data_IF_444857491872
#
_entry.id   IF_444857491872
#
_cell.length_a   1.000
_cell.length_b   1.000
_cell.length_c   1.000
_cell.angle_alpha   90.00
_cell.angle_beta   90.00
_cell.angle_gamma   90.00
#
_symmetry.space_group_name_H-M   'P 1'
#
loop_
_entity.id
_entity.type
_entity.pdbx_description
1 polymer ?
#
# COMPACT_ATOMS: atom_id res chain seq x y z
N UNK A 1 -11.34 -8.24 -7.98
CA UNK A 1 -12.07 -7.35 -7.85
C UNK A 1 -13.05 -7.73 -6.85
N UNK A 2 -13.31 -7.12 -5.79
CA UNK A 2 -14.58 -7.52 -4.47
C UNK A 2 -15.34 -6.50 -4.06
N UNK A 3 -16.24 -6.45 -4.90
CA UNK A 3 -17.35 -5.00 -4.82
C UNK A 3 -18.64 -6.09 -3.88
N UNK A 4 -19.28 -4.81 -2.99
CA UNK A 4 -20.74 -4.93 -2.40
C UNK A 4 -21.91 -5.31 -3.59
N UNK A 5 -22.92 -6.36 -3.15
CA UNK A 5 -23.49 -6.74 -4.42
C UNK A 5 -25.14 -6.53 -3.88
N UNK A 6 -25.32 -5.72 -2.90
CA UNK A 6 -26.47 -5.27 -2.86
C UNK A 6 -27.16 -3.95 -2.91
N UNK A 7 -26.02 -2.99 -3.70
CA UNK A 7 -26.33 -1.32 -3.13
C UNK A 7 -26.72 -0.92 -4.77
N UNK A 8 -26.66 -1.59 -5.71
CA UNK A 8 -26.78 -1.41 -7.16
C UNK A 8 -25.81 -0.23 -7.56
N UNK A 9 -25.54 0.07 -8.95
CA UNK A 9 -24.32 1.12 -9.34
C UNK A 9 -24.82 2.63 -9.07
N UNK A 10 -26.69 2.94 -8.63
CA UNK A 10 -26.34 4.00 -7.70
C UNK A 10 -26.09 5.00 -7.37
N UNK A 11 -24.95 4.45 -6.35
CA UNK A 11 -23.97 5.39 -5.70
C UNK A 11 -22.58 5.48 -5.95
N UNK A 12 -21.91 5.95 -6.04
CA UNK A 12 -20.35 6.37 -6.43
C UNK A 12 -19.91 5.98 -4.88
N UNK A 13 -18.59 4.79 -5.02
CA UNK A 13 -18.34 4.31 -3.80
C UNK A 13 -16.97 4.48 -3.92
N UNK A 14 -16.39 4.44 -2.73
CA UNK A 14 -14.80 4.48 -2.39
C UNK A 14 -14.02 2.96 -2.49
N UNK A 15 -12.74 3.42 -2.85
CA UNK A 15 -11.75 2.72 -3.80
C UNK A 15 -11.31 2.28 -2.65
N UNK A 16 -10.67 1.27 -2.09
CA UNK A 16 -9.47 0.44 -1.38
C UNK A 16 -8.80 -0.76 -2.07
N UNK A 17 -7.39 -0.22 -3.06
CA UNK A 17 -6.46 -0.78 -3.37
C UNK A 17 -5.58 -1.99 -2.31
N UNK A 18 -5.61 -3.05 -2.16
CA UNK A 18 -5.46 -4.09 -1.44
C UNK A 18 -3.45 -4.66 -2.09
N UNK A 19 -2.66 -4.05 -2.00
CA UNK A 19 -1.30 -4.25 -2.91
C UNK A 19 -0.64 -6.11 -2.13
N UNK A 20 -0.74 -6.82 -2.53
CA UNK A 20 0.34 -8.84 -2.18
C UNK A 20 1.74 -8.07 -1.91
N UNK A 21 1.92 -9.16 -1.29
CA UNK A 21 3.41 -9.20 -0.68
C UNK A 21 4.29 -9.89 -1.81
N UNK A 22 5.62 -10.51 -1.79
CA UNK A 22 7.09 -10.94 -2.48
C UNK A 22 5.92 -12.43 -2.50
N UNK A 23 5.98 -13.04 -3.82
CA UNK A 23 5.48 -13.84 -4.27
C UNK A 23 3.88 -14.47 -4.49
N UNK A 24 3.56 -13.02 -4.03
CA UNK A 24 2.17 -13.28 -3.89
C UNK A 24 1.68 -13.27 -5.37
N UNK A 25 -0.05 -12.79 -5.56
CA UNK A 25 -1.02 -12.60 -6.45
C UNK A 25 -2.13 -11.69 -6.33
N UNK A 26 -2.87 -11.47 -7.29
CA UNK A 26 -4.24 -11.14 -7.31
C UNK A 26 -5.24 -11.72 -5.97
N UNK A 27 -5.06 -13.12 -5.83
CA UNK A 27 -5.81 -14.03 -4.51
C UNK A 27 -5.26 -13.86 -3.71
N UNK A 28 -3.99 -13.07 -3.56
CA UNK A 28 -3.34 -13.54 -1.71
C UNK A 28 -4.23 -12.86 -0.93
N UNK A 29 -5.20 -11.80 -1.16
CA UNK A 29 -5.81 -11.19 -0.56
C UNK A 29 -7.20 -11.91 0.02
N UNK A 30 -7.67 -12.43 -0.77
CA UNK A 30 -8.73 -13.35 -0.37
C UNK A 30 -8.36 -14.78 0.20
N UNK A 31 -7.18 -15.27 -0.22
CA UNK A 31 -6.86 -16.10 0.64
C UNK A 31 -6.35 -15.88 2.42
N UNK A 32 -6.08 -14.64 2.41
CA UNK A 32 -5.39 -14.00 3.84
C UNK A 32 -7.01 -13.73 4.81
N UNK A 33 -7.71 -13.26 3.94
CA UNK A 33 -8.87 -12.91 4.27
C UNK A 33 -10.07 -12.67 3.59
N UNK A 34 -10.96 -14.63 3.49
CA UNK A 34 -11.76 -14.78 2.61
C UNK A 34 -13.11 -13.59 2.84
N UNK A 35 -13.40 -13.32 4.07
CA UNK A 35 -14.49 -12.11 4.40
C UNK A 35 -14.51 -11.14 3.84
N UNK A 36 -13.23 -10.45 2.85
CA UNK A 36 -13.31 -9.47 1.58
C UNK A 36 -14.82 -9.19 1.21
N UNK A 37 -15.53 -10.12 0.65
CA UNK A 37 -16.62 -9.70 0.24
C UNK A 37 -17.98 -9.17 1.15
N UNK A 38 -17.67 -9.94 2.27
CA UNK A 38 -18.75 -9.57 3.59
C UNK A 38 -18.41 -8.17 4.07
N UNK A 39 -17.13 -7.84 3.74
CA UNK A 39 -16.73 -6.30 4.23
C UNK A 39 -16.80 -5.47 3.35
N UNK A 40 -16.71 -5.96 1.93
CA UNK A 40 -17.26 -4.49 0.69
C UNK A 40 -18.78 -4.47 0.80
N UNK A 41 -19.51 -5.07 0.98
CA UNK A 41 -21.12 -4.94 1.71
C UNK A 41 -21.17 -4.15 2.05
N UNK A 42 -20.82 -4.56 4.00
CA UNK A 42 -21.04 -3.71 5.01
C UNK A 42 -21.03 -2.56 5.08
N UNK A 43 -19.10 -2.02 4.42
CA UNK A 43 -18.26 -0.65 4.38
C UNK A 43 -18.86 -0.24 3.30
N UNK A 44 -19.56 -0.54 1.90
CA UNK A 44 -19.90 -0.40 1.42
C UNK A 44 -18.61 0.14 0.36
N UNK A 45 -17.48 -0.32 0.08
CA UNK A 45 -16.23 0.02 -0.56
C UNK A 45 -15.91 -1.34 -1.45
N UNK A 46 -15.29 -0.77 -2.28
CA UNK A 46 -14.55 -1.58 -3.31
C UNK A 46 -13.10 -1.66 -3.12
N UNK A 47 -12.95 -2.90 -3.12
CA UNK A 47 -11.80 -3.65 -2.64
C UNK A 47 -11.27 -4.00 -4.09
N UNK A 48 -9.97 -3.83 -4.35
CA UNK A 48 -9.33 -3.87 -5.71
C UNK A 48 -7.31 -4.69 -5.26
N UNK A 49 -7.42 -5.84 -5.93
CA UNK A 49 -6.21 -6.50 -5.71
C UNK A 49 -5.82 -6.92 -6.71
N UNK A 50 -4.69 -6.26 -7.00
CA UNK A 50 -3.81 -6.07 -8.52
C UNK A 50 -2.60 -7.61 -7.87
N UNK A 51 -2.01 -7.77 -9.38
CA UNK A 51 -1.18 -8.97 -9.25
C UNK A 51 0.12 -7.73 -10.03
N UNK A 52 1.01 -7.80 -8.42
CA UNK A 52 2.15 -6.81 -8.91
C UNK A 52 3.45 -7.37 -8.95
N UNK A 53 3.37 -9.22 -9.23
CA UNK A 53 4.33 -9.67 -9.29
C UNK A 53 5.50 -9.52 -8.58
N UNK A 54 6.44 -9.64 -8.42
CA UNK A 54 7.61 -9.66 -7.74
C UNK A 54 8.34 -8.04 -7.81
N UNK A 55 7.63 -6.81 -8.37
CA UNK A 55 8.08 -5.70 -9.00
C UNK A 55 8.72 -4.76 -7.88
N UNK A 56 8.28 -5.08 -6.61
CA UNK A 56 8.24 -4.14 -5.72
C UNK A 56 7.39 -2.33 -5.67
N UNK A 57 6.43 -2.82 -6.88
CA UNK A 57 5.11 -1.57 -7.46
C UNK A 57 6.12 -0.40 -8.41
N UNK A 58 7.23 -0.90 -8.16
CA UNK A 58 8.50 0.16 -9.04
C UNK A 58 8.32 0.27 -10.13
N UNK A 59 8.06 1.27 -11.36
CA UNK A 59 8.73 1.24 -12.73
C UNK A 59 10.41 0.93 -12.89
N UNK A 60 10.51 0.16 -13.14
CA UNK A 60 12.13 -0.54 -12.95
C UNK A 60 12.86 -0.08 -13.77
N UNK A 61 13.76 0.88 -13.60
CA UNK A 61 15.05 1.56 -13.99
C UNK A 61 15.64 0.73 -15.09
N UNK A 62 15.64 -0.64 -15.06
CA UNK A 62 16.67 -1.78 -16.01
C UNK A 62 15.91 -2.54 -16.91
N UNK A 63 14.48 -2.96 -16.12
CA UNK A 63 13.33 -3.79 -17.23
C UNK A 63 12.37 -2.80 -17.04
N UNK A 64 12.36 -2.23 -18.67
CA UNK A 64 11.33 -1.57 -19.07
C UNK A 64 9.81 -1.82 -18.82
N UNK A 65 9.91 -3.39 -19.30
CA UNK A 65 8.43 -4.03 -19.16
C UNK A 65 8.20 -4.34 -17.81
N UNK A 66 8.32 -4.10 -16.44
CA UNK A 66 7.98 -3.84 -14.99
C UNK A 66 7.76 -2.36 -14.68
N UNK A 67 6.56 -2.47 -14.79
CA UNK A 67 6.30 -0.72 -15.20
C UNK A 67 4.93 -1.07 -14.05
N UNK A 68 5.10 -1.21 -12.98
CA UNK A 68 4.30 -1.43 -12.13
C UNK A 68 3.77 -0.24 -10.78
N UNK A 69 4.50 1.29 -11.22
CA UNK A 69 4.14 2.34 -10.60
C UNK A 69 3.35 2.81 -11.52
N UNK A 70 3.47 2.69 -12.82
CA UNK A 70 2.71 3.34 -14.09
C UNK A 70 0.88 1.93 -13.95
N UNK A 71 1.02 1.08 -13.78
CA UNK A 71 0.21 0.51 -13.81
C UNK A 71 -0.70 0.60 -12.76
N UNK A 72 -0.22 0.60 -11.55
CA UNK A 72 -1.30 0.55 -10.19
C UNK A 72 -1.79 2.23 -10.62
N UNK A 73 -0.32 3.08 -10.15
CA UNK A 73 -1.28 4.49 -10.44
C UNK A 73 -2.16 4.94 -10.87
N UNK A 74 -1.91 4.72 -12.33
CA UNK A 74 -2.25 4.95 -13.53
C UNK A 74 -3.30 4.21 -14.42
N UNK A 75 -3.13 3.25 -15.10
CA UNK A 75 -3.78 2.26 -16.06
C UNK A 75 -4.67 2.11 -15.24
N UNK A 76 -4.53 1.08 -13.64
CA UNK A 76 -5.36 0.32 -13.17
C UNK A 76 -6.64 1.18 -12.65
N UNK A 77 -6.00 2.49 -12.04
CA UNK A 77 -6.87 3.99 -11.67
C UNK A 77 -8.04 3.88 -12.34
N UNK A 78 -7.20 4.42 -13.71
CA UNK A 78 -8.30 4.39 -15.11
C UNK A 78 -9.32 3.22 -15.25
N UNK A 79 -8.71 2.13 -15.25
CA UNK A 79 -9.63 0.94 -15.75
C UNK A 79 -10.87 0.90 -14.99
N UNK A 80 -10.73 1.03 -13.51
CA UNK A 80 -11.39 1.02 -12.02
C UNK A 80 -12.61 2.58 -12.22
N UNK A 81 -12.33 3.26 -12.50
CA UNK A 81 -12.90 4.41 -12.22
C UNK A 81 -14.04 4.43 -13.94
N UNK A 82 -13.36 3.81 -14.90
CA UNK A 82 -14.17 3.78 -16.12
C UNK A 82 -15.24 2.84 -16.21
N UNK A 83 -14.81 1.58 -15.43
CA UNK A 83 -15.59 0.11 -15.86
C UNK A 83 -16.46 0.48 -14.32
N UNK A 84 -16.44 0.77 -13.05
CA UNK A 84 -17.38 1.16 -12.16
C UNK A 84 -17.60 2.45 -11.36
N UNK A 85 -19.17 2.32 -10.52
CA UNK A 85 -18.88 3.59 -10.27
C UNK A 85 -18.19 3.96 -8.88
N UNK A 86 -17.76 4.77 -9.00
CA UNK A 86 -16.53 5.16 -8.13
C UNK A 86 -16.25 6.35 -7.47
N UNK A 87 -15.82 6.95 -6.34
CA UNK A 87 -15.60 8.34 -6.38
C UNK A 87 -14.15 9.28 -6.99
N UNK A 88 -14.05 9.31 -8.04
CA UNK A 88 -13.08 9.36 -8.83
C UNK A 88 -11.71 10.45 -8.31
N UNK A 89 -12.21 11.58 -7.32
CA UNK A 89 -11.49 12.15 -6.36
C UNK A 89 -10.26 11.55 -5.45
N UNK A 90 -9.15 12.11 -5.45
CA UNK A 90 -8.35 10.93 -4.41
C UNK A 90 -8.72 11.39 -3.04
N UNK A 91 -9.79 11.97 -2.31
CA UNK A 91 -10.65 11.58 -1.01
C UNK A 91 -11.35 9.97 -1.26
N UNK A 92 -11.52 9.73 -2.41
CA UNK A 92 -12.12 8.62 -2.78
C UNK A 92 -11.56 7.44 -2.58
N UNK A 93 -9.84 7.49 -2.68
CA UNK A 93 -9.14 6.61 -3.20
C UNK A 93 -8.38 6.20 -1.80
N UNK A 94 -7.74 4.88 -1.79
CA UNK A 94 -6.65 4.81 -0.48
C UNK A 94 -6.04 3.61 -1.35
N UNK A 95 -4.93 3.16 -0.53
CA UNK A 95 -4.01 1.85 -1.36
C UNK A 95 -3.07 1.42 0.11
N UNK A 96 -3.53 -0.25 0.70
CA UNK A 96 -2.40 -0.36 1.48
C UNK A 96 -2.24 -1.60 1.22
N UNK A 97 -1.01 -2.63 1.80
CA UNK A 97 -0.49 -3.83 1.28
C UNK A 97 0.37 -3.99 2.45
N UNK A 98 0.55 -5.31 2.06
CA UNK A 98 1.69 -6.24 3.04
C UNK A 98 2.81 -6.64 2.64
N UNK A 99 3.87 -6.47 3.17
CA UNK A 99 4.65 -6.96 3.16
C UNK A 99 5.74 -5.55 1.50
N UNK A 100 5.99 -6.47 0.98
CA UNK A 100 6.53 -5.58 -0.61
C UNK A 100 5.23 -4.78 -0.76
N UNK A 101 3.70 -5.36 -0.51
CA UNK A 101 2.50 -4.62 -0.66
C UNK A 101 2.41 -3.33 0.20
N UNK A 102 3.18 -3.53 1.45
CA UNK A 102 3.23 -2.29 2.59
C UNK A 102 4.64 -1.09 1.86
N UNK A 103 5.38 -1.60 1.35
CA UNK A 103 5.86 -0.71 0.48
C UNK A 103 5.68 -0.02 -0.52
N UNK A 104 5.06 -1.00 -1.22
CA UNK A 104 4.49 -0.26 -3.23
C UNK A 104 3.43 0.68 -2.72
N UNK A 105 2.72 0.17 -1.58
CA UNK A 105 0.92 1.36 -0.97
C UNK A 105 1.88 2.65 -0.95
N UNK A 106 3.18 2.86 0.16
CA UNK A 106 3.33 4.26 0.92
C UNK A 106 4.23 4.60 -0.51
N UNK A 107 4.92 3.53 -1.07
CA UNK A 107 5.59 4.66 -2.28
C UNK A 107 4.95 4.67 -3.26
N UNK A 108 3.63 4.48 -3.82
CA UNK A 108 2.94 4.53 -4.57
C UNK A 108 1.98 6.07 -4.24
N UNK A 109 1.25 5.87 -3.30
CA UNK A 109 0.91 6.82 -2.21
C UNK A 109 1.55 8.58 -2.39
N UNK A 110 2.68 8.43 -1.52
CA UNK A 110 3.63 9.26 -1.89
C UNK A 110 3.76 10.12 -2.72
N UNK A 111 4.03 9.15 -4.17
CA UNK A 111 4.42 9.59 -4.96
C UNK A 111 2.88 10.10 -6.14
N UNK A 112 2.25 9.87 -5.61
CA UNK A 112 0.74 10.35 -6.73
C UNK A 112 -0.06 10.03 -5.38
N UNK A 113 0.26 11.48 -4.71
CA UNK A 113 -0.81 12.09 -3.83
C UNK A 113 -1.90 12.85 -4.31
N UNK A 114 -1.73 13.13 -5.82
CA UNK A 114 -3.23 13.45 -6.72
C UNK A 114 -3.90 12.55 -6.61
N UNK A 115 -3.92 11.08 -6.92
CA UNK A 115 -4.45 9.80 -7.50
C UNK A 115 -4.83 9.44 -5.70
N UNK A 116 -3.85 8.97 -4.57
CA UNK A 116 -4.40 8.61 -3.38
C UNK A 116 -5.03 9.59 -2.16
N UNK A 117 -5.58 9.49 -1.43
CA UNK A 117 -6.20 10.92 -0.39
C UNK A 117 -5.25 9.87 1.42
N UNK A 118 -4.75 8.47 0.95
CA UNK A 118 -4.31 7.75 1.81
C UNK A 118 -3.74 6.71 1.25
N UNK A 119 -2.67 6.43 2.39
CA UNK A 119 -1.69 5.21 2.35
C UNK A 119 -1.43 4.62 3.80
N UNK A 120 -1.41 3.05 3.57
CA UNK A 120 -1.12 2.18 4.72
C UNK A 120 -0.14 1.04 4.19
N UNK A 121 0.61 0.67 5.65
CA UNK A 121 1.28 -0.44 5.39
C UNK A 121 1.22 -1.73 6.24
N UNK A 122 1.36 -2.54 6.18
CA UNK A 122 0.87 -3.82 6.87
C UNK A 122 2.77 -4.56 7.02
N UNK A 123 3.79 -4.67 7.58
CA UNK A 123 5.00 -5.21 7.73
C UNK A 123 5.47 -4.86 6.52
N UNK A 124 5.57 -3.19 6.18
CA UNK A 124 6.18 -2.78 5.15
C UNK A 124 7.46 -2.72 4.91
N UNK A 125 8.36 -3.42 3.47
CA UNK A 125 10.06 -3.04 3.33
C UNK A 125 10.23 -1.38 3.37
N UNK A 126 10.12 -0.80 4.25
CA UNK A 126 9.79 0.68 4.15
C UNK A 126 11.77 1.34 3.51
N UNK A 127 12.68 0.55 4.44
CA UNK A 127 13.52 0.79 4.52
C UNK A 127 14.29 -0.46 3.74
N UNK A 128 14.40 -0.82 2.55
CA UNK A 128 15.15 -1.59 1.64
C UNK A 128 16.25 -2.05 1.24
N UNK A 129 17.31 -1.48 2.16
CA UNK A 129 18.76 -0.96 1.93
C UNK A 129 19.86 -1.89 2.96
N UNK A 130 18.75 -2.13 3.93
CA UNK A 130 19.33 -3.22 5.01
C UNK A 130 19.48 -5.05 3.85
N UNK A 131 18.84 -4.81 3.24
CA UNK A 131 18.09 -6.10 2.74
C UNK A 131 18.91 -6.51 1.12
N UNK A 132 20.06 -6.03 0.64
CA UNK A 132 20.21 -5.82 -1.11
C UNK A 132 20.34 -6.74 -1.15
N UNK A 133 20.48 -7.80 -1.08
CA UNK A 133 20.33 -9.40 -1.78
C UNK A 133 19.00 -10.16 -1.48
N UNK A 134 18.18 -9.82 -0.77
CA UNK A 134 16.79 -10.52 -0.59
C UNK A 134 15.78 -10.05 -1.86
N UNK A 135 14.64 -10.63 -1.83
CA UNK A 135 13.29 -10.43 -3.04
C UNK A 135 13.57 -10.12 -4.21
N UNK A 136 15.05 -10.61 -4.89
CA UNK A 136 15.33 -10.12 -6.51
C UNK A 136 15.27 -8.51 -6.35
N UNK A 137 15.28 -7.71 -5.77
CA UNK A 137 15.31 -6.53 -5.95
C UNK A 137 16.24 -5.58 -6.58
N UNK A 138 17.41 -6.67 -6.50
CA UNK A 138 18.85 -6.57 -7.80
C UNK A 138 18.42 -6.65 -9.56
N UNK A 139 17.62 -7.56 -9.41
CA UNK A 139 16.97 -7.59 -10.78
C UNK A 139 16.12 -6.02 -11.19
N UNK A 140 15.75 -5.66 -10.34
CA UNK A 140 14.85 -4.21 -10.70
C UNK A 140 15.80 -2.73 -10.67
N UNK A 141 16.81 -3.34 -9.76
CA UNK A 141 17.55 -1.89 -9.45
C UNK A 141 19.59 -1.87 -9.57
N UNK A 142 19.68 -3.08 -9.93
CA UNK A 142 21.30 -3.35 -10.07
C UNK A 142 21.92 -3.74 -8.85
N UNK A 143 22.86 -4.24 -8.42
CA UNK A 143 23.72 -4.14 -7.23
C UNK A 143 23.69 -2.90 -6.43
N UNK A 144 23.52 -3.36 -5.02
CA UNK A 144 23.47 -2.25 -4.14
C UNK A 144 24.60 -1.30 -4.41
N UNK A 145 25.75 -2.12 -4.34
CA UNK A 145 27.19 -1.55 -3.85
C UNK A 145 27.35 -0.24 -4.94
N UNK A 146 26.88 -0.96 -6.58
CA UNK A 146 26.98 -0.05 -7.40
C UNK A 146 26.80 0.97 -7.60
N UNK A 147 25.34 1.44 -7.70
CA UNK A 147 23.98 2.07 -7.15
C UNK A 147 23.23 2.26 -6.24
N UNK A 148 23.83 2.68 -5.51
CA UNK A 148 23.55 3.22 -4.00
C UNK A 148 22.77 4.48 -4.41
N UNK A 149 22.83 5.20 -5.00
CA UNK A 149 21.61 6.54 -5.44
C UNK A 149 20.45 5.88 -5.62
N UNK A 150 20.27 5.02 -6.66
CA UNK A 150 18.96 4.54 -7.05
C UNK A 150 18.48 3.38 -6.08
N UNK A 151 19.44 2.99 -5.19
CA UNK A 151 18.08 2.18 -3.73
C UNK A 151 17.87 3.04 -3.03
N UNK A 152 18.63 4.65 -2.97
CA UNK A 152 18.29 5.48 -1.74
C UNK A 152 16.78 6.48 -2.10
N UNK A 153 16.66 6.54 -4.11
CA UNK A 153 15.95 7.07 -4.38
C UNK A 153 14.72 5.90 -4.66
N UNK A 154 14.48 4.68 -4.68
CA UNK A 154 13.67 3.92 -4.41
C UNK A 154 13.29 3.06 -3.23
N UNK A 155 13.53 3.50 -2.01
CA UNK A 155 13.09 3.70 -0.59
C UNK A 155 12.15 4.69 -0.08
N UNK A 156 10.75 3.92 0.45
CA UNK A 156 9.93 4.73 1.17
C UNK A 156 10.22 5.98 1.99
N UNK A 157 11.39 5.28 2.80
CA UNK A 157 11.98 6.30 4.14
C UNK A 157 12.21 7.65 3.30
N UNK A 158 13.12 7.38 2.09
CA UNK A 158 13.79 8.80 1.59
C UNK A 158 12.32 9.27 0.87
N UNK A 159 11.46 9.11 0.07
CA UNK A 159 10.48 9.54 -0.15
C UNK A 159 9.40 10.65 0.73
N UNK A 160 9.45 10.81 1.91
CA UNK A 160 8.53 10.91 2.95
C UNK A 160 9.09 12.94 2.88
N UNK A 161 10.43 12.89 2.57
CA UNK A 161 10.61 14.42 2.16
C UNK A 161 9.43 15.10 1.03
N UNK A 162 8.61 14.22 0.19
CA UNK A 162 7.52 14.77 -0.93
C UNK A 162 6.23 15.37 -0.23
N UNK A 163 6.42 14.33 0.98
CA UNK A 163 4.95 15.09 1.72
C UNK A 163 4.97 15.55 3.02
N UNK A 164 3.64 16.54 3.35
CA UNK A 164 3.97 17.34 4.36
C UNK A 164 2.34 17.04 5.27
N UNK A 165 2.07 17.47 6.38
CA UNK A 165 1.21 17.07 7.21
C UNK A 165 -0.41 17.40 6.24
N UNK A 166 -0.91 16.70 6.63
CA UNK A 166 -2.33 16.80 5.92
C UNK A 166 -2.50 16.40 4.09
N UNK A 167 -1.43 16.05 3.75
CA UNK A 167 -1.06 15.17 2.45
C UNK A 167 -1.70 13.94 1.89
N UNK A 168 -1.66 13.39 3.05
CA UNK A 168 -2.01 12.02 3.10
C UNK A 168 -2.46 11.62 4.84
N UNK A 169 -3.42 10.78 4.66
CA UNK A 169 -3.84 9.94 5.93
C UNK A 169 -2.89 8.57 5.96
N UNK A 170 -2.17 8.53 6.41
CA UNK A 170 -1.26 7.45 7.02
C UNK A 170 -1.61 6.59 7.99
N UNK A 171 -1.05 5.01 7.91
CA UNK A 171 -1.31 4.38 8.79
C UNK A 171 -0.49 3.61 8.45
N UNK A 172 0.78 2.69 9.84
CA UNK A 172 1.38 1.95 10.02
C UNK A 172 1.53 1.14 10.39
N UNK A 173 1.13 -0.28 9.97
CA UNK A 173 1.00 -1.32 11.46
C UNK A 173 2.15 -2.47 10.81
N UNK A 174 2.70 -3.31 12.07
CA UNK A 174 4.09 -4.09 12.13
C UNK A 174 3.94 -4.81 13.40
N UNK A 175 4.44 -6.39 12.94
CA UNK A 175 4.04 -6.91 14.23
C UNK A 175 5.25 -7.23 14.58
N UNK A 176 5.61 -7.26 16.26
CA UNK A 176 6.76 -6.76 17.34
C UNK A 176 8.06 -8.02 17.10
N UNK A 177 7.44 -9.07 16.62
CA UNK A 177 8.45 -10.00 15.91
C UNK A 177 8.93 -10.40 14.48
N UNK A 178 8.38 -8.75 14.03
CA UNK A 178 8.41 -9.23 11.85
C UNK A 178 9.80 -8.38 11.74
N UNK A 179 10.89 -8.93 11.00
CA UNK A 179 11.97 -8.86 10.82
C UNK A 179 11.85 -7.13 9.98
N UNK A 180 10.99 -6.69 9.47
CA UNK A 180 10.79 -5.32 9.06
C UNK A 180 10.58 -4.49 9.81
N UNK A 181 10.24 -4.73 11.59
CA UNK A 181 9.95 -3.69 12.48
C UNK A 181 10.90 -2.78 12.59
N UNK A 182 12.20 -2.63 12.68
CA UNK A 182 12.69 -1.56 13.02
C UNK A 182 12.85 -0.89 11.43
N UNK A 183 12.85 -0.88 10.17
CA UNK A 183 12.60 -0.10 9.50
C UNK A 183 10.89 0.36 9.34
N UNK A 184 10.09 0.01 10.19
CA UNK A 184 8.57 0.41 10.37
C UNK A 184 9.29 1.56 11.32
N UNK A 185 9.72 1.55 12.46
CA UNK A 185 10.22 2.44 13.75
C UNK A 185 10.71 3.84 12.72
N UNK A 186 11.88 3.15 12.51
CA UNK A 186 12.78 4.58 11.46
C UNK A 186 11.73 5.31 10.51
N UNK A 187 10.44 4.75 9.64
CA UNK A 187 9.68 5.37 9.17
C UNK A 187 8.87 6.31 9.90
N UNK A 188 8.53 5.54 11.26
CA UNK A 188 7.54 6.33 12.12
C UNK A 188 7.97 7.71 12.61
N UNK A 189 9.74 7.46 13.35
CA UNK A 189 10.49 8.52 13.90
C UNK A 189 10.48 9.65 13.08
N UNK A 190 10.70 9.15 11.60
CA UNK A 190 10.74 10.33 10.36
C UNK A 190 9.79 11.37 10.41
N UNK A 191 8.56 10.69 10.46
CA UNK A 191 7.20 10.81 10.25
C UNK A 191 6.89 12.11 11.63
N UNK A 192 7.33 11.45 12.53
CA UNK A 192 7.33 12.52 13.85
C UNK A 192 8.31 13.43 13.87
N UNK A 193 9.57 13.53 13.22
CA UNK A 193 10.48 14.64 13.25
C UNK A 193 9.91 15.61 11.73
N UNK A 194 9.48 15.09 11.37
CA UNK A 194 8.36 16.03 9.69
C UNK A 194 6.77 16.11 10.70
N UNK A 195 6.56 16.17 11.83
CA UNK A 195 5.28 16.85 12.10
C UNK A 195 4.03 16.22 11.30
N UNK A 196 4.60 14.86 10.81
CA UNK A 196 3.44 14.50 9.79
C UNK A 196 2.27 13.71 10.46
N UNK A 197 1.09 13.88 10.58
CA UNK A 197 0.24 12.95 11.65
C UNK A 197 -0.17 11.36 11.07
N UNK A 198 -0.26 10.51 11.58
CA UNK A 198 -0.10 9.22 11.47
C UNK A 198 -0.70 8.54 12.07
N UNK A 199 -1.29 7.36 12.11
CA UNK A 199 -1.18 6.14 12.99
C UNK A 199 -0.03 4.86 12.76
N UNK A 200 0.48 4.92 14.37
CA UNK A 200 1.42 3.76 14.18
C UNK A 200 1.16 2.86 14.80
N UNK A 201 0.83 1.05 14.60
CA UNK A 201 0.65 0.05 15.20
C UNK A 201 1.39 -0.85 15.59
N UNK A 202 1.97 -1.49 16.52
CA UNK A 202 2.97 -2.46 17.07
C UNK A 202 2.26 -3.44 18.31
N UNK A 203 2.15 -4.82 17.31
CA UNK A 203 1.06 -5.74 18.07
C UNK A 203 2.21 -7.32 17.95
N UNK A 204 1.28 -8.07 19.18
CA UNK A 204 2.53 -9.16 18.99
C UNK A 204 2.20 -10.18 17.23
N UNK A 205 2.89 -10.74 17.44
CA UNK A 205 3.31 -11.21 15.72
C UNK A 205 4.34 -10.88 15.64
N UNK A 206 4.42 -11.77 13.87
CA UNK A 206 5.80 -11.66 13.56
C UNK A 206 5.15 -11.40 11.45
N UNK A 207 5.75 -11.97 10.73
CA UNK A 207 5.82 -12.01 8.62
C UNK A 207 5.29 -12.87 8.16
N UNK A 208 3.86 -13.27 8.66
CA UNK A 208 2.59 -14.18 8.52
C UNK A 208 1.39 -14.00 8.35
N UNK A 209 0.46 -14.74 7.42
CA UNK A 209 -1.07 -14.10 6.96
C UNK A 209 -1.77 -13.99 7.89
N UNK A 210 -1.47 -14.82 9.36
CA UNK A 210 -2.37 -14.61 9.92
C UNK A 210 -2.39 -13.05 10.69
N UNK A 211 -0.64 -12.71 10.93
CA UNK A 211 -0.94 -11.54 11.70
C UNK A 211 -1.27 -10.56 10.55
N UNK A 212 -1.37 -10.13 9.17
CA UNK A 212 -2.21 -9.75 8.18
C UNK A 212 -3.65 -9.60 8.24
N UNK A 213 -3.98 -11.03 8.41
CA UNK A 213 -5.27 -11.46 8.49
C UNK A 213 -5.82 -10.10 9.79
N UNK A 214 -5.23 -10.02 10.43
CA UNK A 214 -5.78 -8.99 12.03
C UNK A 214 -5.34 -7.48 11.89
N UNK A 215 -4.13 -7.43 11.11
CA UNK A 215 -3.92 -5.92 10.69
C UNK A 215 -4.87 -5.77 9.85
N UNK A 216 -5.52 -6.16 8.53
CA UNK A 216 -6.25 -5.78 7.59
C UNK A 216 -7.76 -4.87 8.08
N UNK A 217 -8.04 -5.56 9.13
CA UNK A 217 -9.15 -4.92 9.80
C UNK A 217 -8.99 -3.48 10.10
N UNK A 218 -7.71 -3.13 10.92
CA UNK A 218 -7.54 -2.02 11.37
C UNK A 218 -7.27 -0.84 10.84
N UNK A 219 -6.73 -1.23 9.04
CA UNK A 219 -6.55 -0.53 8.02
C UNK A 219 -7.92 -0.12 7.17
N UNK A 220 -8.96 -1.34 7.27
CA UNK A 220 -10.03 -0.72 6.61
C UNK A 220 -10.60 -0.37 7.80
N UNK A 221 -10.87 0.31 9.12
CA UNK A 221 -11.56 0.91 10.10
C UNK A 221 -10.41 2.26 9.73
N UNK A 222 -9.64 2.78 9.72
CA UNK A 222 -8.69 3.92 9.33
C UNK A 222 -9.18 4.24 8.07
N UNK A 223 -8.90 3.50 6.78
CA UNK A 223 -9.65 4.19 5.67
C UNK A 223 -11.23 4.44 5.60
N UNK A 224 -12.38 3.69 6.47
CA UNK A 224 -13.58 3.93 6.50
C UNK A 224 -13.48 5.07 7.35
N UNK A 225 -12.87 5.32 8.35
CA UNK A 225 -13.27 6.98 9.01
C UNK A 225 -12.34 8.04 8.01
N UNK A 226 -11.55 8.06 7.60
CA UNK A 226 -10.83 8.62 6.43
C UNK A 226 -11.98 9.09 5.43
N UNK A 227 -12.53 7.85 4.34
CA UNK A 227 -13.68 8.16 3.23
C UNK A 227 -15.10 8.60 3.64
N UNK A 228 -15.09 8.63 4.98
CA UNK A 228 -16.65 9.63 6.32
C UNK A 228 -16.16 10.96 6.22
N UNK A 229 -14.96 11.49 6.48
CA UNK A 229 -14.79 12.44 6.64
C UNK A 229 -14.58 13.81 5.38
N UNK A 230 -14.14 12.74 3.97
CA UNK A 230 -14.75 13.45 3.14
C UNK A 230 -15.83 13.58 2.32
N UNK A 231 -16.49 13.24 2.97
CA UNK A 231 -18.40 13.62 3.06
C UNK A 231 -18.23 15.24 3.01
#
# INVERSE_FOLDING_TARGET
LVRSRGLGDVYKRQVLYLLHGYGGNAGTWLGIKPELPQIADKEGIIFVCPDGKNSWYWDSPLNKEYRYETFVSKELVNYIDKNFTTKVERGGRAITGLSMGGHGSLWLSIRHKDVFGGGGSMSGGLDIRPFPNNWEMKKQLGEEASNKQRWDEHTVINQLDKIKNGDLAVIIDCGCDDFFLEVNKAVHEKLLKKKINHDFIIRPGGHTGRYWNNAIDYQILFFSKFFNKSK
#
